data_IF_852048718313
#
_entry.id   IF_852048718313
#
_cell.length_a   1.000
_cell.length_b   1.000
_cell.length_c   1.000
_cell.angle_alpha   90.00
_cell.angle_beta   90.00
_cell.angle_gamma   90.00
#
_symmetry.space_group_name_H-M   'P 1'
#
loop_
_entity.id
_entity.type
_entity.pdbx_description
1 polymer ?
#
# COMPACT_ATOMS: atom_id res chain seq x y z
N UNK A 1 -39.32 19.96 -16.95
CA UNK A 1 -38.14 19.79 -17.06
C UNK A 1 -37.99 18.47 -15.91
N UNK A 2 -36.73 17.84 -16.21
CA UNK A 2 -36.35 16.25 -15.22
C UNK A 2 -35.52 16.54 -14.21
N UNK A 3 -36.23 16.15 -13.41
CA UNK A 3 -35.18 17.06 -11.74
C UNK A 3 -33.88 16.49 -11.70
N UNK A 4 -33.21 17.07 -10.79
CA UNK A 4 -32.06 16.20 -10.73
C UNK A 4 -32.31 15.05 -9.52
N UNK A 5 -33.53 15.08 -8.89
CA UNK A 5 -33.57 13.78 -7.91
C UNK A 5 -34.57 12.94 -8.92
N UNK A 6 -35.27 13.03 -9.62
CA UNK A 6 -35.82 11.83 -10.58
C UNK A 6 -35.02 11.37 -11.53
N UNK A 7 -33.70 11.73 -11.55
CA UNK A 7 -32.84 11.84 -12.40
C UNK A 7 -31.83 10.47 -11.73
N UNK A 8 -31.50 11.00 -10.01
CA UNK A 8 -30.38 10.08 -9.12
C UNK A 8 -31.51 8.90 -9.10
N UNK A 9 -33.12 9.05 -8.39
CA UNK A 9 -33.81 7.84 -8.58
C UNK A 9 -33.62 6.78 -9.70
N UNK A 10 -34.15 7.25 -11.08
CA UNK A 10 -34.12 6.21 -11.83
C UNK A 10 -32.80 5.50 -12.04
N UNK A 11 -31.16 6.18 -11.89
CA UNK A 11 -30.20 5.57 -12.18
C UNK A 11 -29.62 4.80 -11.02
N UNK A 12 -30.31 4.79 -9.90
CA UNK A 12 -30.39 4.13 -8.42
C UNK A 12 -31.31 2.54 -8.96
N UNK A 13 -32.47 3.05 -9.34
CA UNK A 13 -33.37 2.01 -9.36
C UNK A 13 -32.95 1.48 -10.86
N UNK A 14 -31.68 1.38 -11.49
CA UNK A 14 -31.39 0.75 -12.60
C UNK A 14 -31.86 -0.72 -12.49
N UNK A 15 -32.06 -1.57 -13.44
CA UNK A 15 -32.29 -3.51 -13.41
C UNK A 15 -31.01 -3.72 -13.54
N UNK A 16 -30.36 -3.02 -14.49
CA UNK A 16 -29.46 -3.91 -14.89
C UNK A 16 -27.68 -2.62 -14.94
N UNK A 17 -26.73 -3.10 -14.56
CA UNK A 17 -25.34 -2.21 -15.04
C UNK A 17 -25.43 -1.38 -16.39
N UNK A 18 -25.62 -2.20 -17.19
CA UNK A 18 -25.80 -1.24 -18.66
C UNK A 18 -26.46 -0.42 -18.97
N UNK A 19 -28.01 -0.87 -18.28
CA UNK A 19 -28.79 0.29 -18.48
C UNK A 19 -28.72 1.69 -17.62
N UNK A 20 -27.84 1.42 -16.00
CA UNK A 20 -27.44 2.54 -15.34
C UNK A 20 -26.23 3.30 -15.99
N UNK A 21 -25.56 2.93 -16.87
CA UNK A 21 -24.04 3.63 -17.89
C UNK A 21 -25.18 4.72 -19.00
N UNK A 22 -26.02 4.01 -19.45
CA UNK A 22 -27.17 4.22 -20.37
C UNK A 22 -27.66 5.42 -20.12
N UNK A 23 -28.53 5.45 -18.67
CA UNK A 23 -28.90 6.87 -17.75
C UNK A 23 -27.54 7.69 -17.50
N UNK A 24 -26.34 7.39 -16.95
CA UNK A 24 -25.71 8.04 -16.50
C UNK A 24 -25.23 8.50 -17.78
N UNK A 25 -24.54 8.75 -18.91
CA UNK A 25 -24.51 9.19 -19.85
C UNK A 25 -25.58 10.32 -20.70
N UNK A 26 -26.73 10.27 -20.13
CA UNK A 26 -27.49 11.06 -20.64
C UNK A 26 -27.59 12.30 -19.64
N UNK A 27 -27.31 12.42 -18.56
CA UNK A 27 -26.94 13.78 -17.24
C UNK A 27 -26.68 14.78 -18.38
N UNK A 28 -25.75 14.78 -19.23
CA UNK A 28 -25.02 16.18 -19.85
C UNK A 28 -26.39 16.51 -20.65
N UNK A 29 -27.45 15.84 -21.45
CA UNK A 29 -28.43 16.40 -22.18
C UNK A 29 -29.93 16.39 -21.12
N UNK A 30 -29.76 15.90 -20.14
CA UNK A 30 -31.08 16.03 -19.39
C UNK A 30 -30.99 17.33 -18.30
N UNK A 31 -29.79 17.69 -17.97
CA UNK A 31 -29.39 18.78 -17.03
C UNK A 31 -28.73 19.99 -17.49
N UNK A 32 -27.98 21.04 -17.07
CA UNK A 32 -27.52 21.75 -16.82
C UNK A 32 -25.89 21.95 -16.19
N UNK A 33 -25.05 22.48 -17.15
CA UNK A 33 -23.42 21.87 -16.35
C UNK A 33 -23.59 21.95 -14.95
N UNK A 34 -24.08 23.49 -14.47
CA UNK A 34 -23.95 23.60 -12.87
C UNK A 34 -24.31 22.59 -12.09
N UNK A 35 -25.61 21.72 -12.63
CA UNK A 35 -26.22 20.68 -11.97
C UNK A 35 -25.05 19.47 -12.06
N UNK A 36 -24.74 19.04 -12.65
CA UNK A 36 -23.74 17.95 -13.02
C UNK A 36 -22.75 17.10 -12.00
N UNK A 37 -22.39 18.23 -10.77
CA UNK A 37 -21.52 17.44 -10.07
C UNK A 37 -22.49 16.75 -8.82
N UNK A 38 -23.67 18.03 -8.74
CA UNK A 38 -24.68 17.33 -7.53
C UNK A 38 -25.25 15.90 -8.21
N UNK A 39 -25.61 15.71 -9.00
CA UNK A 39 -25.99 14.77 -9.50
C UNK A 39 -25.35 13.37 -9.85
N UNK A 40 -23.95 13.80 -10.38
CA UNK A 40 -22.44 12.46 -9.67
C UNK A 40 -22.94 12.20 -8.70
N UNK A 41 -22.54 13.45 -7.74
CA UNK A 41 -22.21 13.34 -6.18
C UNK A 41 -23.83 12.37 -5.37
N UNK A 42 -25.00 12.70 -5.92
CA UNK A 42 -26.01 12.00 -5.54
C UNK A 42 -25.99 10.38 -6.11
N UNK A 43 -25.68 10.57 -7.11
CA UNK A 43 -25.56 9.02 -7.80
C UNK A 43 -24.46 8.18 -7.05
N UNK A 44 -23.52 9.02 -6.68
CA UNK A 44 -21.88 7.87 -5.90
C UNK A 44 -22.49 8.02 -4.52
N UNK A 45 -23.23 8.12 -4.29
CA UNK A 45 -23.94 8.37 -2.73
C UNK A 45 -24.38 6.87 -2.07
N UNK A 46 -25.49 6.98 -3.42
CA UNK A 46 -26.85 6.30 -3.62
C UNK A 46 -26.34 4.78 -3.98
N UNK A 47 -25.21 4.50 -5.21
CA UNK A 47 -25.27 3.37 -5.52
C UNK A 47 -23.82 3.00 -5.35
N UNK A 48 -22.63 3.81 -5.11
CA UNK A 48 -21.47 3.47 -5.29
C UNK A 48 -21.03 3.42 -3.61
N UNK A 49 -20.79 4.12 -2.98
CA UNK A 49 -20.50 4.09 -1.15
C UNK A 49 -21.05 2.77 -0.60
N UNK A 50 -22.12 2.34 -0.93
CA UNK A 50 -22.83 1.12 -0.38
C UNK A 50 -21.57 -0.07 -0.64
N UNK A 51 -20.92 -0.17 -1.63
CA UNK A 51 -20.03 -0.69 -1.74
C UNK A 51 -18.90 -0.99 -1.60
N UNK A 52 -18.05 0.13 -0.79
CA UNK A 52 -16.90 0.51 -0.41
C UNK A 52 -16.50 -0.40 0.92
N UNK A 53 -15.40 -0.66 1.31
CA UNK A 53 -15.06 -1.44 2.13
C UNK A 53 -14.07 -0.58 3.14
N UNK A 54 -14.12 -0.99 4.36
CA UNK A 54 -13.29 -0.23 5.08
C UNK A 54 -11.95 -1.10 5.30
N UNK A 55 -11.17 -1.27 4.20
CA UNK A 55 -10.00 -1.71 4.18
C UNK A 55 -8.52 -1.25 5.30
N UNK A 56 -8.98 -0.21 5.82
CA UNK A 56 -7.89 -0.31 6.93
C UNK A 56 -8.50 -0.69 8.07
N UNK A 57 -9.38 -1.92 8.14
CA UNK A 57 -9.47 -3.03 9.32
C UNK A 57 -8.32 -4.29 9.27
N UNK A 58 -7.95 -3.97 8.12
CA UNK A 58 -7.01 -5.37 7.51
C UNK A 58 -5.82 -4.74 7.41
N UNK A 59 -5.02 -5.58 7.52
CA UNK A 59 -3.10 -5.98 7.37
C UNK A 59 -2.83 -7.03 6.28
N UNK A 60 -2.06 -7.24 5.51
CA UNK A 60 -1.30 -8.14 5.40
C UNK A 60 -0.61 -8.98 5.76
N UNK A 61 -0.69 -9.95 6.32
CA UNK A 61 0.37 -11.36 6.98
C UNK A 61 1.97 -10.86 6.78
N UNK A 62 2.69 -10.98 7.68
CA UNK A 62 4.21 -10.46 7.05
C UNK A 62 4.78 -11.32 8.59
N UNK A 63 5.51 -12.41 8.32
CA UNK A 63 5.79 -13.33 9.37
C UNK A 63 7.12 -12.68 9.94
N UNK A 64 7.91 -12.19 9.46
CA UNK A 64 8.79 -11.63 9.92
C UNK A 64 8.00 -10.57 10.83
N UNK A 65 7.22 -9.73 11.00
CA UNK A 65 6.18 -8.75 12.12
C UNK A 65 5.89 -10.03 13.02
N UNK A 66 5.43 -10.92 12.69
CA UNK A 66 4.54 -11.83 14.22
C UNK A 66 5.15 -12.16 15.40
N UNK A 67 4.98 -12.23 16.19
CA UNK A 67 5.73 -11.83 17.71
C UNK A 67 6.49 -13.45 17.79
N UNK A 68 5.59 -14.34 17.37
CA UNK A 68 6.88 -15.95 17.43
C UNK A 68 8.23 -15.68 16.65
N UNK A 69 8.46 -14.65 15.74
CA UNK A 69 9.67 -14.12 14.65
C UNK A 69 10.64 -13.29 15.81
N UNK A 70 9.79 -12.48 16.59
CA UNK A 70 10.02 -11.39 17.52
C UNK A 70 10.67 -12.10 18.99
N UNK A 71 10.13 -13.16 19.48
CA UNK A 71 10.42 -13.85 20.35
C UNK A 71 11.38 -14.61 20.34
N UNK A 72 11.71 -15.23 19.26
CA UNK A 72 12.63 -16.01 18.85
C UNK A 72 14.08 -15.46 19.26
N UNK A 73 14.43 -14.02 18.19
CA UNK A 73 15.11 -13.34 18.37
C UNK A 73 15.95 -12.69 19.63
N UNK A 74 14.60 -12.52 20.36
CA UNK A 74 14.41 -11.49 21.42
C UNK A 74 15.09 -12.56 23.01
N UNK A 75 14.91 -13.59 22.60
CA UNK A 75 15.40 -14.82 23.75
C UNK A 75 16.86 -14.83 23.63
N UNK A 76 17.05 -14.96 22.35
CA UNK A 76 18.55 -14.86 22.07
C UNK A 76 19.48 -13.82 22.55
N UNK A 77 18.93 -12.69 22.73
CA UNK A 77 19.23 -11.59 23.03
C UNK A 77 19.76 -11.25 24.05
N UNK A 78 18.70 -11.59 25.05
CA UNK A 78 18.40 -11.76 26.55
C UNK A 78 19.41 -12.99 26.63
N UNK A 79 19.59 -14.08 25.90
CA UNK A 79 20.20 -15.19 26.79
C UNK A 79 21.69 -14.75 26.52
N UNK A 80 22.21 -14.13 25.02
CA UNK A 80 23.64 -13.79 24.84
C UNK A 80 23.76 -12.46 25.85
N UNK A 81 23.24 -12.02 26.50
CA UNK A 81 23.44 -10.61 26.89
C UNK A 81 23.38 -10.68 28.70
N UNK A 82 22.93 -11.78 29.05
CA UNK A 82 22.46 -12.11 30.50
C UNK A 82 21.65 -11.32 31.00
N UNK A 83 20.49 -11.19 30.26
CA UNK A 83 19.43 -10.27 30.45
C UNK A 83 19.77 -8.92 30.80
N UNK A 84 20.67 -7.92 29.43
CA UNK A 84 21.32 -7.19 29.20
C UNK A 84 22.03 -6.70 30.46
N UNK A 85 23.03 -7.32 30.71
CA UNK A 85 23.59 -7.17 32.07
C UNK A 85 25.21 -7.01 31.30
N UNK A 86 25.30 -7.47 30.10
CA UNK A 86 26.49 -7.71 29.54
C UNK A 86 26.56 -7.04 28.19
N UNK A 87 26.54 -5.81 27.83
CA UNK A 87 25.92 -4.96 26.98
C UNK A 87 27.10 -3.84 26.31
N UNK A 88 28.76 -3.94 26.97
CA UNK A 88 29.75 -3.42 26.61
C UNK A 88 29.45 -3.70 24.69
N UNK A 89 30.73 -3.04 23.97
CA UNK A 89 30.70 -3.01 22.51
C UNK A 89 31.44 -4.56 22.36
N UNK A 90 32.04 -4.96 23.18
CA UNK A 90 32.49 -6.65 23.11
C UNK A 90 31.78 -7.46 22.63
N UNK A 91 31.43 -7.79 24.30
CA UNK A 91 30.00 -8.62 24.35
C UNK A 91 29.11 -8.43 23.41
N UNK A 92 28.49 -7.09 22.72
CA UNK A 92 27.71 -7.08 21.97
C UNK A 92 27.86 -7.61 20.32
N UNK A 93 29.39 -7.62 19.93
CA UNK A 93 29.78 -8.01 19.13
C UNK A 93 30.28 -9.60 19.16
N UNK A 94 30.85 -9.66 19.74
CA UNK A 94 30.42 -11.71 20.35
C UNK A 94 28.39 -12.06 19.77
N UNK A 95 27.67 -11.35 21.08
CA UNK A 95 26.15 -11.43 20.58
C UNK A 95 25.92 -11.59 18.72
N UNK A 96 26.35 -10.67 18.14
CA UNK A 96 25.47 -10.48 17.18
C UNK A 96 26.60 -11.57 16.18
N UNK A 97 27.80 -11.62 16.37
CA UNK A 97 28.32 -12.97 15.52
C UNK A 97 27.67 -14.57 15.38
N UNK A 98 27.16 -14.18 16.67
CA UNK A 98 26.71 -16.02 17.49
C UNK A 98 25.22 -15.97 16.79
N UNK A 99 24.61 -14.47 16.95
CA UNK A 99 23.20 -14.66 16.65
C UNK A 99 22.90 -13.38 15.57
N UNK A 100 22.95 -13.35 14.48
CA UNK A 100 22.66 -12.06 13.90
C UNK A 100 21.60 -11.87 14.18
N UNK A 101 20.36 -12.14 13.73
CA UNK A 101 18.87 -12.06 14.11
C UNK A 101 18.74 -10.95 15.70
N UNK A 102 19.99 -11.23 16.48
CA UNK A 102 19.39 -10.32 17.69
C UNK A 102 19.64 -8.92 17.69
N UNK A 103 20.10 -8.57 16.53
CA UNK A 103 20.29 -7.06 15.85
C UNK A 103 18.74 -6.68 15.41
N UNK A 104 17.93 -7.11 15.91
CA UNK A 104 16.03 -6.70 15.17
C UNK A 104 15.78 -6.09 16.94
N UNK A 105 16.49 -7.02 18.05
CA UNK A 105 16.00 -6.93 19.06
C UNK A 105 16.98 -5.11 19.39
N UNK A 106 18.10 -5.08 19.19
CA UNK A 106 18.55 -4.22 19.72
C UNK A 106 18.55 -2.76 18.39
N UNK A 107 18.19 -2.70 17.30
CA UNK A 107 17.81 -1.97 16.73
C UNK A 107 16.52 -1.61 16.93
N UNK A 108 15.24 -2.28 17.73
CA UNK A 108 13.87 -1.64 17.80
C UNK A 108 14.00 -0.96 18.95
N UNK A 109 14.88 -1.54 20.69
CA UNK A 109 15.24 -0.35 21.78
C UNK A 109 15.78 0.86 21.27
N UNK A 110 16.57 1.04 20.06
CA UNK A 110 17.43 2.22 19.91
C UNK A 110 15.95 3.16 19.08
N UNK A 111 14.72 2.67 18.74
CA UNK A 111 13.92 3.20 18.31
C UNK A 111 14.43 3.53 16.45
N UNK A 112 15.14 2.83 15.91
CA UNK A 112 15.60 3.28 14.63
C UNK A 112 14.80 2.35 13.66
N UNK A 113 14.74 3.00 12.36
CA UNK A 113 14.34 2.18 11.15
C UNK A 113 15.28 1.48 10.59
N UNK A 114 15.69 0.89 10.04
CA UNK A 114 16.88 -0.15 9.36
C UNK A 114 18.07 0.84 8.20
N UNK A 115 17.16 1.67 8.16
CA UNK A 115 18.42 2.49 7.01
C UNK A 115 18.40 3.36 8.33
N UNK A 116 17.91 4.37 9.53
CA UNK A 116 18.40 5.24 10.44
C UNK A 116 19.61 4.14 11.11
N UNK A 117 19.56 2.92 11.12
CA UNK A 117 20.45 2.27 11.43
C UNK A 117 22.04 2.15 11.37
N UNK A 118 21.88 1.99 9.83
CA UNK A 118 22.98 1.73 9.09
C UNK A 118 23.46 3.29 8.71
N UNK A 119 22.33 3.99 8.68
CA UNK A 119 23.16 5.54 8.44
C UNK A 119 24.51 5.84 9.62
N UNK A 120 23.35 5.28 11.09
CA UNK A 120 24.01 5.41 12.13
C UNK A 120 25.59 4.79 11.80
N UNK A 121 25.37 3.71 11.69
CA UNK A 121 26.83 2.84 11.68
C UNK A 121 27.80 3.53 11.09
N UNK A 122 28.03 4.10 9.66
CA UNK A 122 28.38 4.80 8.76
C UNK A 122 29.00 6.03 10.02
N UNK A 123 28.49 6.63 10.41
CA UNK A 123 29.11 7.52 11.68
C UNK A 123 29.70 7.23 12.03
N UNK A 124 29.56 5.85 12.81
CA UNK A 124 30.74 5.48 13.94
C UNK A 124 32.13 5.06 13.10
N UNK A 125 31.69 4.39 11.72
CA UNK A 125 32.69 3.70 10.63
C UNK A 125 34.05 4.67 10.23
N UNK A 126 33.16 5.92 10.01
CA UNK A 126 34.52 6.82 9.63
C UNK A 126 35.41 6.98 10.70
N UNK A 127 34.98 6.94 12.17
CA UNK A 127 36.06 7.57 12.75
C UNK A 127 37.28 6.14 13.09
N UNK A 128 36.86 5.20 12.40
CA UNK A 128 37.77 4.18 12.18
C UNK A 128 38.15 3.36 10.77
N UNK A 129 38.10 4.46 10.00
CA UNK A 129 38.46 4.02 8.48
C UNK A 129 38.18 2.92 8.50
N UNK A 130 36.69 2.06 8.61
CA UNK A 130 35.86 1.14 8.35
C UNK A 130 34.26 1.68 7.34
N UNK A 131 34.06 0.49 6.70
CA UNK A 131 32.92 1.11 6.13
C UNK A 131 31.17 0.68 6.86
N UNK A 132 30.31 1.34 7.01
CA UNK A 132 29.37 1.12 7.56
C UNK A 132 28.51 -0.15 7.35
N UNK A 133 27.58 -0.23 7.84
CA UNK A 133 26.23 -1.41 7.43
C UNK A 133 25.35 -0.85 6.49
N UNK A 134 24.92 -1.42 4.95
CA UNK A 134 23.95 -0.98 4.22
C UNK A 134 22.69 -1.21 4.84
N UNK A 135 21.44 -0.50 4.47
CA UNK A 135 20.30 -1.45 4.82
C UNK A 135 20.20 -2.50 4.51
N UNK A 136 20.40 -3.13 3.34
CA UNK A 136 20.45 -4.81 2.68
C UNK A 136 21.14 -5.12 3.74
N UNK A 137 22.34 -5.65 4.41
CA UNK A 137 23.03 -5.75 5.26
C UNK A 137 22.34 -6.22 6.38
N UNK A 138 21.78 -4.65 7.06
CA UNK A 138 20.59 -4.49 8.38
C UNK A 138 19.43 -6.02 8.06
N UNK A 139 19.02 -5.60 7.10
CA UNK A 139 17.67 -6.56 6.56
C UNK A 139 18.26 -7.85 6.46
N UNK A 140 19.25 -8.29 6.25
CA UNK A 140 19.64 -9.84 5.81
C UNK A 140 20.31 -10.36 7.46
N UNK A 141 20.96 -9.66 7.77
CA UNK A 141 21.08 -10.16 9.77
C UNK A 141 19.95 -9.95 10.47
N UNK A 142 18.92 -9.44 10.31
CA UNK A 142 17.58 -9.33 11.26
C UNK A 142 16.61 -10.42 10.27
N UNK A 143 16.50 -10.70 8.85
CA UNK A 143 15.53 -11.73 8.47
C UNK A 143 16.21 -13.17 7.96
N UNK A 144 17.43 -13.47 8.01
CA UNK A 144 17.90 -14.46 7.73
C UNK A 144 19.26 -14.76 8.15
N UNK A 145 19.35 -13.67 9.55
CA UNK A 145 20.05 -14.25 10.61
C UNK A 145 22.07 -14.21 9.40
N UNK A 146 21.62 -13.28 8.45
CA UNK A 146 23.46 -13.58 8.02
C UNK A 146 24.47 -12.88 8.59
N UNK A 147 25.40 -14.01 8.96
CA UNK A 147 26.25 -13.79 10.09
C UNK A 147 27.12 -12.20 9.76
N UNK A 148 27.40 -11.10 10.10
CA UNK A 148 28.32 -10.21 10.15
C UNK A 148 29.91 -10.51 10.06
N UNK A 149 30.49 -9.98 9.24
CA UNK A 149 32.22 -10.05 9.62
C UNK A 149 32.43 -9.56 10.68
N UNK A 150 33.55 -9.89 11.61
CA UNK A 150 34.01 -9.39 12.60
C UNK A 150 33.86 -8.03 12.52
N UNK A 151 34.34 -7.06 11.64
CA UNK A 151 34.47 -5.55 11.78
C UNK A 151 33.43 -5.30 11.40
N UNK A 152 32.31 -5.82 11.07
CA UNK A 152 30.81 -5.68 10.90
C UNK A 152 29.96 -5.64 12.20
N UNK A 153 30.51 -6.59 12.82
CA UNK A 153 29.65 -6.87 13.97
C UNK A 153 30.60 -5.83 15.40
N UNK A 154 31.70 -5.57 15.21
CA UNK A 154 32.64 -4.40 16.24
C UNK A 154 31.36 -3.17 15.45
N UNK A 155 31.77 -2.75 14.25
CA UNK A 155 30.47 -1.23 14.31
C UNK A 155 29.57 -1.31 14.49
N UNK A 156 28.68 -2.25 14.44
CA UNK A 156 27.07 -2.28 14.86
C UNK A 156 27.10 -2.22 16.13
N UNK A 157 28.21 -3.15 16.68
CA UNK A 157 27.86 -3.09 18.62
C UNK A 157 28.15 -1.56 19.30
N UNK A 158 29.53 -0.89 18.73
CA UNK A 158 29.89 0.31 19.22
C UNK A 158 28.62 0.91 18.39
N UNK A 159 28.12 1.04 17.09
CA UNK A 159 26.99 1.88 17.47
C UNK A 159 25.65 1.82 18.24
N UNK A 160 25.27 0.81 18.66
CA UNK A 160 24.37 0.05 20.11
C UNK A 160 24.58 1.38 21.04
N UNK A 161 26.09 1.04 21.47
CA UNK A 161 26.56 1.21 22.56
C UNK A 161 26.42 2.88 22.49
N UNK A 162 27.19 3.41 21.70
CA UNK A 162 27.20 5.52 21.81
C UNK A 162 26.34 5.83 21.40
N UNK A 163 24.25 4.84 20.82
CA UNK A 163 23.32 5.71 20.94
C UNK A 163 22.81 5.24 22.46
N UNK A 164 23.10 4.20 23.25
CA UNK A 164 22.73 4.15 24.43
C UNK A 164 22.98 4.80 25.48
N UNK A 165 24.30 5.47 25.28
CA UNK A 165 25.10 5.99 26.00
C UNK A 165 24.98 7.80 25.62
N UNK A 166 23.98 7.97 24.42
CA UNK A 166 24.32 9.12 24.27
C UNK A 166 25.20 10.26 23.98
N UNK A 167 26.40 9.11 22.95
CA UNK A 167 27.51 9.72 22.43
C UNK A 167 27.19 10.06 21.13
N UNK A 168 26.70 9.44 19.90
CA UNK A 168 26.56 9.42 18.70
C UNK A 168 26.36 10.42 18.15
N UNK A 169 24.79 11.08 18.58
CA UNK A 169 23.94 12.10 17.91
C UNK A 169 24.36 13.26 18.22
N UNK A 170 24.94 13.53 19.38
CA UNK A 170 25.16 15.31 20.01
C UNK A 170 23.80 15.55 20.68
N UNK A 171 23.79 16.79 21.50
CA UNK A 171 22.77 17.24 21.69
C UNK A 171 21.86 18.07 20.91
N UNK A 172 20.38 17.87 21.21
CA UNK A 172 19.07 18.53 19.95
C UNK A 172 19.42 19.59 20.35
N UNK A 173 19.02 20.44 19.04
CA UNK A 173 18.55 21.73 19.06
C UNK A 173 17.60 21.98 18.97
N UNK A 174 16.93 23.28 20.00
CA UNK A 174 15.43 23.68 19.75
C UNK A 174 14.27 22.33 20.95
N UNK A 175 13.13 22.74 20.32
CA UNK A 175 12.35 21.66 20.92
C UNK A 175 12.54 20.24 20.56
N UNK A 176 13.81 19.59 19.99
CA UNK A 176 13.72 18.38 19.71
C UNK A 176 13.81 17.53 20.61
N UNK A 177 13.62 16.41 20.62
CA UNK A 177 14.02 14.87 21.74
C UNK A 177 14.60 14.16 21.11
N UNK A 178 15.68 13.98 21.98
CA UNK A 178 16.54 12.48 21.09
C UNK A 178 15.39 10.92 21.27
N UNK A 179 15.23 10.22 20.59
CA UNK A 179 14.54 9.06 20.26
C UNK A 179 14.66 8.17 21.58
N UNK A 180 15.81 8.03 22.41
CA UNK A 180 16.49 7.27 23.36
C UNK A 180 15.78 7.99 24.66
N UNK A 181 15.41 9.19 24.73
CA UNK A 181 14.18 9.92 25.62
C UNK A 181 12.87 9.45 25.81
N UNK A 182 12.86 8.12 25.86
CA UNK A 182 11.88 7.30 26.07
C UNK A 182 11.75 6.36 27.55
N UNK A 183 10.45 6.17 27.90
CA UNK A 183 10.55 4.87 28.96
C UNK A 183 11.22 3.92 29.03
N UNK A 184 11.63 3.16 27.92
CA UNK A 184 12.57 2.11 28.27
C UNK A 184 13.57 1.89 27.54
N UNK A 185 14.49 3.51 27.88
CA UNK A 185 15.90 3.95 27.46
C UNK A 185 16.52 5.37 28.08
N UNK A 186 15.47 5.57 28.69
CA UNK A 186 15.90 7.08 29.04
C UNK A 186 17.12 7.08 29.93
N UNK A 187 17.12 5.95 31.03
CA UNK A 187 18.90 5.67 31.59
C UNK A 187 19.40 4.68 30.73
N UNK A 188 19.01 4.45 29.62
CA UNK A 188 20.05 3.69 28.93
C UNK A 188 19.60 2.02 29.11
N UNK A 189 20.82 1.25 29.27
CA UNK A 189 20.59 -0.03 29.64
C UNK A 189 19.68 -0.35 30.48
N UNK A 190 20.10 0.51 32.20
CA UNK A 190 19.36 0.22 32.99
C UNK A 190 17.95 0.44 32.86
N UNK A 191 16.87 1.41 32.28
CA UNK A 191 15.78 1.21 31.67
C UNK A 191 15.47 -0.46 31.06
N UNK A 192 16.26 -0.89 30.19
CA UNK A 192 15.97 -1.74 29.66
C UNK A 192 16.15 -3.46 30.10
N UNK A 193 16.98 -3.17 31.29
CA UNK A 193 16.97 -4.47 32.21
C UNK A 193 15.41 -3.92 33.30
N UNK A 194 15.49 -3.27 33.67
CA UNK A 194 14.46 -2.80 34.55
C UNK A 194 12.66 -3.40 34.06
N UNK A 195 12.78 -2.65 32.46
CA UNK A 195 11.58 -3.29 31.81
C UNK A 195 11.60 -5.04 31.88
N UNK A 196 12.55 -5.37 31.35
CA UNK A 196 12.94 -6.90 31.30
C UNK A 196 12.23 -7.81 32.61
N UNK A 197 12.71 -7.08 33.74
CA UNK A 197 12.68 -8.03 34.57
C UNK A 197 11.02 -8.02 35.54
N UNK A 198 10.89 -6.29 35.35
CA UNK A 198 9.35 -5.62 35.88
C UNK A 198 8.05 -6.15 35.25
N UNK A 199 8.03 -6.14 33.52
CA UNK A 199 7.42 -6.03 32.53
C UNK A 199 6.84 -4.60 32.60
N UNK A 200 6.18 -4.60 31.30
CA UNK A 200 5.14 -3.30 30.99
C UNK A 200 4.19 -3.06 31.33
N UNK A 201 3.38 -2.08 32.42
CA UNK A 201 2.05 -2.03 32.58
C UNK A 201 1.48 -1.63 31.40
N UNK A 202 -0.11 -1.99 31.42
CA UNK A 202 -0.62 -1.88 30.12
C UNK A 202 -1.08 -0.18 30.15
N UNK A 203 -0.88 0.63 30.89
CA UNK A 203 -1.23 1.91 30.39
C UNK A 203 0.06 2.66 29.48
N UNK A 204 1.17 1.74 30.19
CA UNK A 204 1.96 2.33 29.58
C UNK A 204 2.47 2.12 28.27
N UNK A 205 2.21 0.26 27.96
CA UNK A 205 1.86 -0.27 26.61
C UNK A 205 1.06 0.38 25.47
N UNK A 206 -0.35 1.14 25.96
CA UNK A 206 -0.90 1.80 25.57
C UNK A 206 -0.57 3.72 25.36
N UNK A 207 0.30 4.14 25.77
CA UNK A 207 0.91 4.82 25.45
C UNK A 207 1.74 4.17 24.33
N UNK A 208 2.80 3.85 24.58
CA UNK A 208 3.10 3.21 23.07
C UNK A 208 2.72 3.04 22.03
N UNK A 209 1.63 2.99 22.18
CA UNK A 209 0.57 2.37 20.21
C UNK A 209 -0.06 3.82 20.31
N UNK A 210 -0.17 4.62 21.17
CA UNK A 210 -0.52 6.08 20.71
C UNK A 210 0.52 6.59 20.09
N UNK A 211 1.80 6.53 20.88
CA UNK A 211 2.89 7.28 20.25
C UNK A 211 3.25 6.65 18.70
N UNK A 212 3.69 5.36 18.95
CA UNK A 212 3.83 5.10 17.80
C UNK A 212 3.29 4.08 16.54
N UNK A 213 2.17 3.59 16.96
CA UNK A 213 1.10 2.87 16.20
C UNK A 213 1.12 1.66 15.92
N UNK A 214 0.71 0.64 16.04
CA UNK A 214 0.48 -0.65 16.57
C UNK A 214 0.93 -1.23 15.24
N UNK A 215 0.52 -1.01 14.43
CA UNK A 215 0.25 -1.72 12.60
C UNK A 215 1.25 -0.95 11.44
N UNK A 216 1.97 0.37 12.20
CA UNK A 216 2.76 0.95 11.16
C UNK A 216 3.41 0.76 10.58
N UNK A 217 4.76 -0.35 11.15
CA UNK A 217 5.68 -1.10 10.27
C UNK A 217 5.62 -1.65 8.88
N UNK A 218 3.99 -2.99 9.62
CA UNK A 218 3.72 -3.69 8.41
C UNK A 218 2.85 -3.04 7.42
N UNK A 219 2.35 -2.21 7.73
CA UNK A 219 1.08 -1.11 6.70
C UNK A 219 2.73 -0.53 5.59
N UNK A 220 3.19 -0.11 6.54
CA UNK A 220 4.70 0.54 5.31
C UNK A 220 5.36 -0.80 4.29
N UNK A 221 5.91 -1.30 5.02
CA UNK A 221 6.50 -3.01 4.52
C UNK A 221 5.62 -3.78 3.46
N UNK A 222 4.11 -3.57 3.61
CA UNK A 222 3.14 -4.19 2.79
C UNK A 222 2.36 -3.49 1.83
N UNK A 223 3.20 -1.99 1.56
CA UNK A 223 2.33 -1.55 1.16
C UNK A 223 2.05 -1.75 -0.70
N UNK A 224 2.97 -2.40 -1.00
CA UNK A 224 2.70 -2.78 -3.03
C UNK A 224 1.98 -3.90 -2.75
N UNK A 225 1.73 -4.71 -1.71
CA UNK A 225 0.99 -5.39 -1.52
C UNK A 225 -0.85 -5.13 -1.65
N UNK A 226 -0.66 -4.11 -0.62
CA UNK A 226 -1.79 -3.22 -0.71
C UNK A 226 -2.23 -2.99 -1.84
N UNK A 227 -1.31 -1.72 -2.73
CA UNK A 227 -1.37 -1.17 -4.09
C UNK A 227 -1.93 -2.64 -4.77
N UNK A 228 -1.30 -4.12 -5.05
CA UNK A 228 -1.44 -4.35 -5.73
C UNK A 228 -3.12 -5.04 -5.42
N UNK A 229 -3.28 -5.12 -4.49
CA UNK A 229 -4.37 -6.28 -3.93
C UNK A 229 -5.90 -6.11 -4.79
N UNK A 230 -6.20 -4.72 -5.16
CA UNK A 230 -7.59 -4.45 -6.26
C UNK A 230 -6.43 -5.24 -7.83
N UNK A 231 -5.57 -4.93 -8.17
CA UNK A 231 -5.07 -5.48 -9.68
C UNK A 231 -5.14 -6.57 -9.56
N UNK A 232 -4.71 -7.73 -8.50
CA UNK A 232 -4.48 -8.68 -8.14
C UNK A 232 -6.07 -9.94 -8.68
N UNK A 233 -7.03 -9.24 -8.09
CA UNK A 233 -8.20 -9.39 -7.78
C UNK A 233 -9.06 -9.32 -9.21
N UNK A 234 -8.59 -8.18 -10.13
CA UNK A 234 -8.83 -8.36 -11.52
C UNK A 234 -8.62 -8.92 -12.17
N UNK A 235 -7.30 -8.96 -12.28
CA UNK A 235 -6.30 -10.14 -12.96
C UNK A 235 -6.93 -11.24 -12.97
N UNK A 236 -7.22 -12.06 -11.31
CA UNK A 236 -8.29 -13.51 -11.45
C UNK A 236 -8.65 -13.71 -12.09
N UNK A 237 -9.45 -12.33 -12.08
CA UNK A 237 -11.00 -12.28 -12.79
C UNK A 237 -10.95 -12.68 -14.18
N UNK A 238 -10.28 -11.92 -14.52
CA UNK A 238 -9.64 -11.66 -16.19
C UNK A 238 -9.20 -13.18 -16.61
N UNK A 239 -8.40 -13.82 -15.77
CA UNK A 239 -7.38 -15.22 -15.95
C UNK A 239 -9.13 -16.22 -16.08
N UNK A 240 -9.93 -16.03 -14.84
CA UNK A 240 -10.45 -17.62 -14.81
C UNK A 240 -11.99 -17.17 -15.85
N UNK A 241 -12.31 -15.56 -16.41
CA UNK A 241 -12.60 -15.70 -17.88
C UNK A 241 -12.30 -15.82 -18.85
N UNK A 242 -10.63 -16.25 -19.19
CA UNK A 242 -10.08 -16.27 -20.72
C UNK A 242 -10.45 -14.40 -21.36
N UNK A 243 -9.86 -13.50 -20.46
CA UNK A 243 -10.46 -12.10 -21.09
C UNK A 243 -8.79 -11.93 -21.73
N UNK A 244 -8.90 -11.65 -22.55
CA UNK A 244 -7.64 -11.02 -23.44
C UNK A 244 -7.35 -9.57 -22.39
N UNK A 245 -6.32 -9.46 -21.64
CA UNK A 245 -5.59 -8.41 -21.17
C UNK A 245 -4.19 -7.80 -21.32
N UNK A 246 -3.74 -6.97 -21.01
CA UNK A 246 -2.39 -6.66 -20.57
C UNK A 246 -2.52 -5.80 -18.93
N UNK A 247 -1.43 -6.62 -18.28
CA UNK A 247 -1.31 -5.73 -16.78
C UNK A 247 -0.16 -4.84 -16.85
N UNK A 248 -0.68 -4.21 -16.66
CA UNK A 248 1.01 -2.47 -16.93
C UNK A 248 2.28 -2.69 -15.98
N UNK A 249 3.04 -2.90 -15.85
CA UNK A 249 3.95 -3.35 -15.59
C UNK A 249 5.28 -2.07 -15.98
N UNK A 250 6.25 -1.65 -15.44
CA UNK A 250 7.39 -0.51 -15.23
C UNK A 250 7.79 -0.93 -16.82
N UNK A 251 8.02 -2.46 -17.30
CA UNK A 251 8.78 -3.39 -18.15
C UNK A 251 8.12 -2.72 -19.86
N UNK A 252 6.66 -2.68 -19.56
CA UNK A 252 5.86 -2.90 -20.81
C UNK A 252 5.03 -1.75 -21.30
N UNK A 253 5.12 -0.88 -20.30
CA UNK A 253 4.05 0.39 -21.33
C UNK A 253 4.92 1.22 -22.09
N UNK A 254 5.48 1.43 -22.54
CA UNK A 254 6.04 1.56 -24.05
C UNK A 254 5.31 0.75 -25.06
N UNK A 255 5.36 -0.42 -24.65
CA UNK A 255 5.05 -1.48 -26.04
C UNK A 255 3.08 -1.41 -26.04
N UNK A 256 2.80 -1.08 -24.85
CA UNK A 256 0.84 -0.55 -24.50
C UNK A 256 0.80 0.49 -25.55
N UNK A 257 1.68 2.09 -25.48
CA UNK A 257 1.45 2.67 -26.64
C UNK A 257 1.77 2.62 -28.06
N UNK A 258 2.82 1.32 -28.28
CA UNK A 258 3.26 1.21 -29.64
C UNK A 258 2.01 0.08 -30.11
N UNK A 259 1.56 -0.59 -29.34
CA UNK A 259 0.41 -1.57 -29.57
C UNK A 259 -1.11 -0.85 -30.02
N UNK A 260 -1.15 -0.27 -28.56
CA UNK A 260 -2.77 0.25 -29.10
C UNK A 260 -2.91 1.70 -28.76
N UNK A 261 -1.69 2.50 -29.62
CA UNK A 261 -1.78 4.05 -29.26
C UNK A 261 -2.20 4.46 -28.19
N UNK A 262 -1.71 4.18 -26.75
CA UNK A 262 -2.21 4.76 -25.39
C UNK A 262 -1.14 5.52 -25.38
N UNK A 263 -1.56 7.29 -25.38
CA UNK A 263 -0.28 7.93 -24.94
C UNK A 263 -0.07 8.40 -23.53
N UNK A 264 -1.30 8.35 -22.81
CA UNK A 264 -0.96 8.73 -21.52
C UNK A 264 -0.16 7.91 -20.81
N UNK A 265 0.62 8.83 -19.95
CA UNK A 265 1.60 8.44 -18.90
C UNK A 265 1.91 8.70 -17.57
N UNK A 266 1.78 7.44 -16.69
CA UNK A 266 1.81 6.20 -16.76
C UNK A 266 0.66 5.35 -17.74
N UNK A 267 0.80 4.46 -18.57
CA UNK A 267 -0.67 3.53 -19.20
C UNK A 267 -1.67 3.45 -17.64
N UNK A 268 -2.77 3.22 -18.43
CA UNK A 268 -3.49 2.21 -17.29
C UNK A 268 -3.19 1.02 -16.66
N UNK A 269 -3.77 0.72 -15.63
CA UNK A 269 -3.53 -0.23 -14.59
C UNK A 269 -4.04 -1.98 -15.93
N UNK A 270 -4.95 -1.71 -16.42
CA UNK A 270 -5.22 -2.88 -17.35
C UNK A 270 -5.48 -2.32 -18.91
N UNK A 271 -4.98 -3.11 -19.76
CA UNK A 271 -6.21 -2.72 -21.39
C UNK A 271 -6.60 -3.77 -21.92
N UNK A 272 -7.68 -4.13 -21.92
CA UNK A 272 -8.32 -5.13 -22.60
C UNK A 272 -8.31 -4.93 -24.50
N UNK A 273 -8.31 -6.29 -24.58
CA UNK A 273 -8.51 -6.24 -26.69
C UNK A 273 -8.78 -7.30 -26.85
N UNK A 274 -9.43 -7.91 -28.17
CA UNK A 274 -9.89 -9.08 -28.69
C UNK A 274 -8.89 -9.17 -29.74
N UNK A 275 -9.07 -10.67 -29.97
CA UNK A 275 -8.37 -11.50 -30.61
C UNK A 275 -7.59 -10.70 -32.00
N UNK A 276 -8.38 -9.56 -32.26
CA UNK A 276 -7.96 -9.05 -33.41
C UNK A 276 -6.50 -8.10 -32.87
N UNK A 277 -6.69 -8.07 -32.07
CA UNK A 277 -5.29 -7.29 -31.00
C UNK A 277 -6.42 -5.86 -31.35
N UNK A 278 -7.58 -5.64 -31.21
CA UNK A 278 -7.98 -4.18 -31.30
C UNK A 278 -8.10 -3.77 -29.52
N UNK A 279 -8.14 -2.63 -29.54
CA UNK A 279 -7.68 -1.93 -27.90
C UNK A 279 -9.78 -1.90 -27.89
N UNK A 280 -10.17 -3.29 -26.96
CA UNK A 280 -11.76 -2.31 -26.32
C UNK A 280 -11.80 -2.09 -24.58
N UNK A 281 -10.57 -1.78 -23.83
CA UNK A 281 -10.80 -0.86 -23.03
C UNK A 281 -9.76 -0.42 -22.28
N UNK A 282 -9.82 0.30 -21.53
CA UNK A 282 -9.14 0.38 -20.08
C UNK A 282 -9.67 0.64 -18.62
N UNK A 283 -8.46 -0.17 -17.99
CA UNK A 283 -9.17 -0.47 -16.94
C UNK A 283 -8.20 0.13 -15.73
N UNK A 284 -8.83 1.23 -14.70
CA UNK A 284 -7.63 1.71 -13.70
C UNK A 284 -8.28 0.88 -12.12
N UNK A 285 -6.90 0.80 -11.38
CA UNK A 285 -7.39 0.24 -9.95
C UNK A 285 -6.53 1.51 -8.66
N UNK A 286 -8.06 1.95 -7.91
CA UNK A 286 -7.45 3.08 -7.03
C UNK A 286 -7.45 2.11 -5.82
N UNK A 287 -7.02 2.15 -4.65
CA UNK A 287 -7.20 2.08 -3.18
C UNK A 287 -7.12 3.83 -2.40
N UNK A 288 -7.85 3.81 -1.74
CA UNK A 288 -7.66 5.49 -0.75
C UNK A 288 -8.56 5.20 0.07
N UNK A 289 -7.85 5.11 1.35
CA UNK A 289 -8.17 5.15 2.90
C UNK A 289 -9.20 6.61 3.21
N UNK A 290 -8.44 7.96 3.25
CA UNK A 290 -8.75 9.11 3.09
C UNK A 290 -8.67 10.17 1.98
N UNK A 291 -9.99 11.29 2.29
CA UNK A 291 -10.31 11.62 1.76
C UNK A 291 -9.61 12.80 0.33
N UNK A 292 -8.49 13.09 1.15
CA UNK A 292 -7.29 13.77 0.61
C UNK A 292 -6.60 12.46 -0.58
N UNK A 293 -6.28 11.74 -0.05
CA UNK A 293 -5.77 10.68 -1.33
C UNK A 293 -6.53 10.30 -1.88
N UNK A 294 -7.91 10.21 -1.91
CA UNK A 294 -8.74 10.09 -2.61
C UNK A 294 -9.11 11.36 -3.85
N UNK A 295 -9.01 12.28 -3.93
CA UNK A 295 -9.06 13.27 -4.24
C UNK A 295 -8.13 13.74 -5.38
N UNK A 296 -6.79 13.26 -4.27
CA UNK A 296 -5.52 13.24 -5.82
C UNK A 296 -5.45 12.10 -6.97
N UNK A 297 -5.97 11.11 -6.23
CA UNK A 297 -6.33 10.15 -7.07
C UNK A 297 -7.08 10.24 -8.54
N UNK A 298 -8.14 11.05 -8.14
CA UNK A 298 -9.63 10.99 -8.98
C UNK A 298 -9.10 12.06 -9.91
N UNK A 299 -8.66 12.55 -9.71
CA UNK A 299 -7.85 13.18 -11.50
C UNK A 299 -7.62 12.42 -12.09
N UNK A 300 -6.65 11.42 -11.98
CA UNK A 300 -6.27 10.21 -13.03
C UNK A 300 -7.09 9.73 -13.87
N UNK A 301 -8.41 9.87 -13.44
CA UNK A 301 -9.55 9.60 -14.42
C UNK A 301 -10.55 10.46 -15.37
N UNK A 302 -9.84 11.61 -15.03
CA UNK A 302 -10.04 12.71 -16.05
C UNK A 302 -9.09 12.74 -17.30
N UNK A 303 -8.20 12.38 -17.15
CA UNK A 303 -6.76 11.76 -17.67
C UNK A 303 -7.29 10.84 -19.17
N UNK A 304 -7.60 9.81 -18.11
CA UNK A 304 -7.94 8.48 -19.05
C UNK A 304 -9.23 8.94 -20.27
N UNK A 305 -10.24 9.55 -19.41
CA UNK A 305 -11.28 9.53 -20.39
C UNK A 305 -11.05 10.45 -21.12
N UNK A 306 -10.45 11.25 -21.39
CA UNK A 306 -10.17 12.20 -22.50
C UNK A 306 -9.18 11.06 -23.64
N UNK A 307 -7.89 10.71 -22.93
CA UNK A 307 -7.32 9.26 -24.05
C UNK A 307 -8.82 8.19 -24.25
N UNK A 308 -9.70 8.20 -23.63
CA UNK A 308 -10.56 6.67 -24.53
C UNK A 308 -11.42 7.86 -25.00
N UNK A 309 -11.86 8.93 -24.85
CA UNK A 309 -12.72 9.66 -26.05
C UNK A 309 -11.90 9.60 -27.22
N UNK A 310 -10.32 9.88 -27.34
CA UNK A 310 -9.22 10.23 -28.28
C UNK A 310 -8.97 8.81 -29.19
N UNK A 311 -9.21 7.57 -28.69
CA UNK A 311 -9.43 6.24 -28.92
C UNK A 311 -10.50 5.97 -29.48
N UNK A 312 -11.48 6.58 -29.72
CA UNK A 312 -13.09 6.45 -30.55
C UNK A 312 -13.82 5.80 -29.49
N UNK A 313 -13.63 6.79 -28.13
CA UNK A 313 -14.73 6.19 -27.45
C UNK A 313 -14.55 5.03 -26.42
N UNK A 314 -13.48 4.57 -26.36
CA UNK A 314 -12.91 3.04 -26.09
C UNK A 314 -13.56 3.06 -24.00
N UNK A 315 -14.43 2.19 -23.92
CA UNK A 315 -14.89 1.99 -22.13
C UNK A 315 -13.73 2.38 -21.43
N UNK A 316 -13.48 3.29 -20.37
CA UNK A 316 -13.04 3.58 -19.03
C UNK A 316 -13.29 2.67 -18.06
N UNK A 317 -13.11 1.80 -17.34
CA UNK A 317 -13.61 1.28 -16.38
C UNK A 317 -12.63 1.74 -15.15
N UNK A 318 -13.15 2.03 -13.85
CA UNK A 318 -12.42 1.84 -12.20
C UNK A 318 -12.76 0.75 -11.46
N UNK A 319 -11.67 0.58 -11.08
CA UNK A 319 -11.82 -0.70 -9.69
C UNK A 319 -11.36 0.18 -8.63
N UNK A 320 -11.87 0.55 -7.78
CA UNK A 320 -11.86 1.49 -6.19
C UNK A 320 -12.11 0.63 -4.69
N UNK A 321 -10.98 0.67 -4.03
CA UNK A 321 -11.17 0.19 -2.89
C UNK A 321 -11.00 1.70 -1.35
N UNK A 322 -11.38 1.78 -0.25
CA UNK A 322 -11.39 2.06 0.90
C UNK A 322 -12.21 3.27 0.99
N UNK A 323 -12.78 3.61 1.98
CA UNK A 323 -13.31 4.88 2.58
C UNK A 323 -13.30 5.72 2.22
N UNK A 324 -11.85 6.78 1.76
CA UNK A 324 -11.43 7.64 1.11
C UNK A 324 -12.99 8.44 -0.04
N UNK A 325 -13.36 7.21 -1.01
CA UNK A 325 -14.31 7.15 -1.83
C UNK A 325 -15.88 7.51 -1.11
N UNK A 326 -16.03 7.45 -0.14
CA UNK A 326 -16.74 8.12 0.58
C UNK A 326 -17.43 9.43 0.41
N UNK A 327 -16.20 10.79 -0.03
CA UNK A 327 -16.43 11.71 -0.33
C UNK A 327 -16.49 12.06 -1.81
N UNK A 328 -18.38 12.05 -2.03
CA UNK A 328 -18.84 12.37 -3.19
C UNK A 328 -18.18 13.50 -4.10
N UNK A 329 -18.44 14.60 -3.53
CA UNK A 329 -18.60 15.22 -4.11
C UNK A 329 -17.64 16.22 -5.01
N UNK A 330 -16.13 15.34 -4.67
CA UNK A 330 -14.48 15.90 -5.46
C UNK A 330 -14.00 14.98 -5.36
N UNK A 331 -14.37 13.87 -5.37
CA UNK A 331 -14.01 12.28 -5.48
C UNK A 331 -14.38 11.69 -6.50
N UNK A 332 -15.44 10.55 -5.61
CA UNK A 332 -16.02 9.48 -6.43
C UNK A 332 -17.09 9.88 -7.38
N UNK A 333 -17.77 11.17 -7.10
CA UNK A 333 -19.37 11.58 -8.40
C UNK A 333 -17.87 12.32 -10.14
N UNK A 334 -16.74 12.36 -9.48
CA UNK A 334 -15.42 12.96 -10.90
C UNK A 334 -15.49 11.79 -11.51
N UNK A 335 -15.20 10.76 -10.19
CA UNK A 335 -14.92 9.06 -11.41
C UNK A 335 -16.02 8.14 -11.93
N UNK A 336 -17.32 8.98 -11.00
CA UNK A 336 -18.50 8.57 -11.62
C UNK A 336 -19.12 8.72 -13.09
N UNK A 337 -18.72 10.19 -12.98
CA UNK A 337 -18.56 10.66 -14.40
C UNK A 337 -18.09 10.07 -15.55
N UNK A 338 -16.67 10.29 -14.96
CA UNK A 338 -15.65 9.83 -16.14
C UNK A 338 -15.62 8.30 -16.79
N UNK A 339 -15.84 7.25 -16.37
CA UNK A 339 -15.96 6.12 -16.33
C UNK A 339 -17.45 5.85 -16.80
N UNK A 340 -18.18 7.11 -16.78
CA UNK A 340 -19.72 6.65 -17.20
C UNK A 340 -20.55 5.78 -16.65
N UNK A 341 -20.07 5.66 -14.59
CA UNK A 341 -20.45 4.98 -14.12
C UNK A 341 -19.73 3.59 -14.10
N UNK A 342 -19.37 3.34 -14.62
CA UNK A 342 -18.01 1.74 -14.48
C UNK A 342 -17.01 2.09 -13.88
N UNK A 343 -17.96 2.01 -12.55
CA UNK A 343 -16.83 1.93 -11.13
C UNK A 343 -17.20 0.84 -10.68
N UNK A 344 -16.44 -0.32 -9.95
CA UNK A 344 -16.76 -1.08 -9.21
C UNK A 344 -15.70 -1.15 -8.19
N UNK A 345 -15.70 -2.25 -6.74
CA UNK A 345 -15.24 -2.36 -5.97
C UNK A 345 -14.93 -3.66 -5.84
N UNK A 346 -13.57 -4.92 -4.99
CA UNK A 346 -14.32 -6.13 -5.14
C UNK A 346 -15.50 -6.68 -3.94
N UNK A 347 -16.55 -5.57 -3.64
CA UNK A 347 -17.62 -6.48 -3.50
C UNK A 347 -18.46 -6.74 -4.49
N UNK A 348 -18.48 -5.97 -5.90
CA UNK A 348 -18.98 -6.00 -6.45
C UNK A 348 -18.43 -6.63 -8.13
N UNK A 349 -17.52 -6.60 -7.90
CA UNK A 349 -16.28 -6.59 -8.82
C UNK A 349 -16.83 -7.59 -10.07
N UNK A 350 -17.33 -9.21 -9.80
CA UNK A 350 -17.93 -9.69 -11.07
C UNK A 350 -18.98 -9.27 -11.98
N UNK A 351 -19.44 -7.63 -11.38
CA UNK A 351 -20.84 -7.29 -12.23
C UNK A 351 -19.85 -6.73 -12.92
N UNK A 352 -19.11 -6.55 -12.98
CA UNK A 352 -17.95 -5.54 -14.41
C UNK A 352 -18.14 -6.46 -15.27
N UNK A 353 -18.11 -7.79 -15.43
CA UNK A 353 -18.14 -8.57 -16.58
C UNK A 353 -20.02 -8.47 -17.23
N UNK A 354 -20.97 -7.80 -16.80
CA UNK A 354 -22.00 -7.42 -17.37
C UNK A 354 -21.91 -6.04 -18.47
N UNK A 355 -21.00 -5.40 -18.37
CA UNK A 355 -20.82 -3.81 -19.17
C UNK A 355 -19.74 -3.95 -20.10
N UNK A 356 -20.59 -3.31 -21.04
CA UNK A 356 -19.12 -3.11 -22.38
C UNK A 356 -17.52 -3.21 -21.90
N UNK A 357 -16.46 -3.66 -22.28
CA UNK A 357 -16.77 -4.60 -23.66
C UNK A 357 -16.53 -5.88 -23.06
N UNK A 358 -17.02 -6.10 -21.71
CA UNK A 358 -16.88 -7.86 -21.28
C UNK A 358 -18.21 -8.64 -22.23
N UNK A 359 -19.30 -8.49 -22.21
CA UNK A 359 -20.51 -9.32 -22.80
C UNK A 359 -19.24 -10.45 -24.38
N UNK A 360 -18.83 -9.35 -25.21
CA UNK A 360 -18.59 -9.61 -26.67
C UNK A 360 -17.46 -10.56 -26.51
N UNK A 361 -16.72 -10.38 -25.17
CA UNK A 361 -15.45 -10.47 -25.40
C UNK A 361 -15.67 -12.33 -24.91
N UNK A 362 -16.31 -12.29 -24.03
CA UNK A 362 -16.76 -13.64 -22.83
C UNK A 362 -16.97 -14.63 -23.62
N UNK A 363 -18.17 -14.32 -24.92
CA UNK A 363 -19.48 -14.74 -25.73
C UNK A 363 -18.22 -15.54 -27.08
N UNK A 364 -17.26 -14.77 -27.11
CA UNK A 364 -16.57 -15.23 -28.34
C UNK A 364 -15.38 -16.26 -27.85
N UNK A 365 -15.03 -16.23 -26.74
CA UNK A 365 -14.34 -17.15 -26.07
C UNK A 365 -15.03 -18.55 -25.72
N UNK A 366 -16.09 -18.56 -25.85
CA UNK A 366 -17.08 -19.55 -25.49
C UNK A 366 -17.68 -20.42 -26.92
N UNK A 367 -17.25 -19.74 -27.92
CA UNK A 367 -17.61 -19.97 -29.15
C UNK A 367 -16.49 -20.48 -29.10
N UNK A 368 -14.93 -20.46 -29.74
CA UNK A 368 -13.94 -20.99 -29.95
C UNK A 368 -13.60 -22.54 -29.12
N UNK A 369 -14.05 -22.40 -27.71
CA UNK A 369 -14.23 -23.36 -26.84
C UNK A 369 -15.12 -24.68 -27.03
N UNK A 370 -16.07 -24.36 -28.19
CA UNK A 370 -16.77 -25.22 -28.34
C UNK A 370 -16.55 -25.67 -29.87
N UNK A 371 -16.03 -25.10 -30.76
CA UNK A 371 -15.16 -25.59 -32.12
C UNK A 371 -14.08 -26.77 -31.66
N UNK A 372 -13.56 -26.69 -30.71
CA UNK A 372 -12.24 -27.81 -30.81
C UNK A 372 -12.54 -29.28 -29.55
N UNK A 373 -14.10 -29.44 -28.77
CA UNK A 373 -14.42 -30.67 -28.81
C UNK A 373 -15.02 -31.23 -29.58
#
# INVERSE_FOLDING_TARGET
MVTSENTVDRIASSSSWNERVSRIRQIPQLHGTDEHQGIYAQVAQAVYVPHLSPDFAYIHEATFYEQPYFDAAYKKAVSGTEGFSLVDPENLAQVLTAEATTLLVFRTILGLTKGEFAASTAMVAQDHDQAGLTTSKVDNMEKLGTVPTEQQAVVAANTIHQIMTGALFGEPRGGLRRKQKKLDTEDGWDSVRHFEQSGVGYSLFLHQRHYGGSFRQVLDATSEKRGNLIEDSVEELFIARGIPYIRTGSHNQSEIGRRFKVAVRPAPDFVIFDDANVLRGMLECKGANDGGTARDKALRFARLREESVRLGGVPLIAVLSGLGWTRVNDTLGPVVRDCDGRVFTLANLPEMLTVQPFPPLIDSQRANKRDHR
#
